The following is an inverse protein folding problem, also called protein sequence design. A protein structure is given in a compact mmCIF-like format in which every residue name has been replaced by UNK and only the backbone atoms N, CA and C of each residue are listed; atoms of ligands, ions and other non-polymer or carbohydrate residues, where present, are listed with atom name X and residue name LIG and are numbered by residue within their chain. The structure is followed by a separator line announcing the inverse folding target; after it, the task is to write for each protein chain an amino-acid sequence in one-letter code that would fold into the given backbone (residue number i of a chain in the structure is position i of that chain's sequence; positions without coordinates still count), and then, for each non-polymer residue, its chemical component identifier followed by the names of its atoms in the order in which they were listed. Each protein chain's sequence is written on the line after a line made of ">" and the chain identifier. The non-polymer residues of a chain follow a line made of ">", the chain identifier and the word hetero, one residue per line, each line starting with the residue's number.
data_IF_398115652251
#
_entry.id   IF_398115652251
#
_cell.length_a   1.000
_cell.length_b   1.000
_cell.length_c   1.000
_cell.angle_alpha   90.00
_cell.angle_beta   90.00
_cell.angle_gamma   90.00
#
_symmetry.space_group_name_H-M   'P 1'
#
loop_
_entity.id
_entity.type
_entity.pdbx_description
1 polymer ?
#
# COMPACT_ATOMS: atom_id res chain seq x y z
N UNK A 1 -19.34 1.57 -13.80
CA UNK A 1 -20.47 0.76 -14.95
C UNK A 1 -20.07 -0.65 -15.11
N UNK A 2 -18.98 -0.20 -15.99
CA UNK A 2 -19.25 -2.20 -16.74
C UNK A 2 -18.56 -3.31 -15.84
N UNK A 3 -18.45 -3.24 -14.49
CA UNK A 3 -18.55 -4.38 -13.68
C UNK A 3 -19.66 -4.21 -12.90
N UNK A 4 -20.21 -3.19 -12.46
CA UNK A 4 -22.11 -3.30 -11.94
C UNK A 4 -22.94 -4.24 -13.43
N UNK A 5 -22.89 -4.17 -14.88
CA UNK A 5 -23.31 -4.83 -15.59
C UNK A 5 -23.41 -5.94 -15.67
N UNK A 6 -21.78 -6.78 -15.21
CA UNK A 6 -21.53 -8.33 -15.60
C UNK A 6 -22.10 -8.68 -13.85
N UNK A 7 -22.29 -8.38 -12.92
CA UNK A 7 -22.36 -8.47 -11.41
C UNK A 7 -23.95 -8.66 -11.62
N UNK A 8 -24.34 -7.81 -12.49
CA UNK A 8 -26.50 -7.73 -12.92
C UNK A 8 -26.68 -9.34 -13.38
N UNK A 9 -25.62 -9.56 -14.87
CA UNK A 9 -26.46 -11.14 -15.74
C UNK A 9 -25.77 -11.82 -14.87
N UNK A 10 -24.50 -11.83 -14.13
CA UNK A 10 -23.98 -13.23 -13.34
C UNK A 10 -24.72 -13.53 -12.12
N UNK A 11 -25.80 -12.47 -11.26
CA UNK A 11 -27.03 -12.79 -10.46
C UNK A 11 -28.05 -12.89 -10.80
N UNK A 12 -28.18 -12.64 -12.29
CA UNK A 12 -29.50 -13.22 -12.74
C UNK A 12 -29.37 -14.58 -13.81
N UNK A 13 -28.19 -15.06 -13.70
CA UNK A 13 -27.50 -16.06 -14.39
C UNK A 13 -27.32 -17.23 -13.04
N UNK A 14 -27.55 -16.65 -11.72
CA UNK A 14 -27.45 -17.62 -10.79
C UNK A 14 -26.42 -18.13 -9.96
N UNK A 15 -25.29 -17.23 -10.42
CA UNK A 15 -24.00 -17.42 -9.81
C UNK A 15 -24.12 -16.14 -8.84
N UNK A 16 -23.19 -17.06 -8.01
CA UNK A 16 -22.45 -16.25 -6.62
C UNK A 16 -21.06 -16.38 -6.41
N UNK A 17 -20.69 -15.62 -5.82
CA UNK A 17 -19.49 -15.74 -5.32
C UNK A 17 -19.06 -16.64 -3.92
N UNK A 18 -17.93 -17.23 -4.06
CA UNK A 18 -17.49 -18.40 -2.87
C UNK A 18 -17.50 -17.64 -1.61
N UNK A 19 -18.47 -18.32 -0.75
CA UNK A 19 -18.13 -16.87 0.86
C UNK A 19 -16.58 -17.14 1.45
N UNK A 20 -15.56 -17.94 1.24
CA UNK A 20 -14.60 -17.84 1.65
C UNK A 20 -13.56 -16.53 0.71
N UNK A 21 -14.23 -15.94 -0.34
CA UNK A 21 -13.56 -15.22 -0.73
C UNK A 21 -13.64 -13.60 -0.44
N UNK A 22 -12.50 -12.98 0.12
CA UNK A 22 -12.93 -11.95 0.66
C UNK A 22 -12.77 -10.66 -0.67
N UNK A 23 -14.02 -10.42 -0.61
CA UNK A 23 -15.10 -9.22 -1.90
C UNK A 23 -14.61 -8.09 -0.94
N UNK A 24 -14.36 -7.05 -1.56
CA UNK A 24 -14.44 -6.18 -1.01
C UNK A 24 -14.74 -4.63 -2.37
N UNK A 25 -15.59 -3.23 -2.28
CA UNK A 25 -16.13 -2.33 -3.29
C UNK A 25 -15.31 -0.84 -2.46
N UNK A 26 -14.21 -0.36 -3.13
CA UNK A 26 -13.99 1.22 -2.42
C UNK A 26 -13.94 2.06 -3.22
N UNK A 27 -15.30 2.52 -3.23
CA UNK A 27 -14.55 3.78 -4.50
C UNK A 27 -14.17 4.84 -4.05
N UNK A 28 -13.64 5.77 -5.07
CA UNK A 28 -13.12 7.14 -4.81
C UNK A 28 -13.68 8.38 -4.51
N UNK A 29 -15.50 7.77 -4.85
CA UNK A 29 -16.40 8.75 -4.49
C UNK A 29 -17.67 8.04 -4.46
N UNK A 30 -18.49 9.12 -4.03
CA UNK A 30 -19.82 8.59 -3.19
C UNK A 30 -21.13 9.04 -4.29
N UNK A 31 -20.65 8.84 -5.48
CA UNK A 31 -21.35 8.84 -6.84
C UNK A 31 -22.63 7.77 -6.97
N UNK A 32 -23.63 7.33 -6.61
CA UNK A 32 -24.55 6.35 -6.75
C UNK A 32 -24.68 5.79 -8.14
N UNK A 33 -24.82 4.49 -8.26
CA UNK A 33 -24.97 3.64 -9.84
C UNK A 33 -26.32 2.67 -9.45
N UNK A 34 -27.22 2.55 -10.36
CA UNK A 34 -28.21 1.21 -9.74
C UNK A 34 -27.80 -0.10 -9.85
N UNK A 35 -26.31 -0.16 -9.73
CA UNK A 35 -25.77 -1.59 -10.39
C UNK A 35 -25.50 -1.91 -8.74
N UNK A 36 -25.20 -1.13 -7.67
CA UNK A 36 -24.63 -1.33 -6.48
C UNK A 36 -25.46 -2.60 -6.09
N UNK A 37 -26.39 -2.48 -5.56
CA UNK A 37 -27.67 -3.98 -5.15
C UNK A 37 -27.17 -5.35 -5.66
N UNK A 38 -26.79 -5.26 -7.47
CA UNK A 38 -25.99 -6.71 -7.97
C UNK A 38 -24.84 -7.24 -7.46
N UNK A 39 -23.92 -5.78 -7.16
CA UNK A 39 -22.38 -6.03 -6.62
C UNK A 39 -22.79 -6.79 -5.16
N UNK A 40 -23.32 -6.25 -3.82
CA UNK A 40 -23.81 -6.29 -2.75
C UNK A 40 -24.27 -7.80 -2.97
N UNK A 41 -25.16 -8.17 -3.37
CA UNK A 41 -25.40 -9.84 -3.55
C UNK A 41 -24.35 -10.73 -4.05
N UNK A 42 -23.28 -10.08 -5.19
CA UNK A 42 -22.34 -11.13 -5.17
C UNK A 42 -20.82 -10.96 -3.99
N UNK A 43 -21.30 -10.02 -2.60
CA UNK A 43 -20.29 -9.84 -1.70
C UNK A 43 -19.28 -8.63 -1.98
N UNK A 44 -19.70 -7.93 -2.65
CA UNK A 44 -19.12 -6.45 -3.03
C UNK A 44 -19.91 -5.46 -2.25
N UNK A 45 -19.96 -5.24 -0.39
CA UNK A 45 -20.40 -4.51 -0.28
C UNK A 45 -19.35 -2.80 -0.30
N UNK A 46 -19.80 -2.34 0.15
CA UNK A 46 -18.83 -0.92 0.22
C UNK A 46 -18.10 -0.96 1.35
N UNK A 47 -17.04 -1.65 1.77
CA UNK A 47 -16.13 -1.05 2.74
C UNK A 47 -15.75 0.08 2.87
N UNK A 48 -15.62 1.33 2.04
CA UNK A 48 -15.26 2.37 2.48
C UNK A 48 -15.04 3.02 1.17
N UNK A 49 -14.49 4.66 1.54
CA UNK A 49 -14.70 5.62 0.28
C UNK A 49 -12.70 5.89 0.45
N UNK A 50 -11.62 5.56 -0.08
CA UNK A 50 -11.00 5.97 0.01
C UNK A 50 -9.57 4.72 -0.68
N UNK A 51 -8.34 4.56 -0.46
CA UNK A 51 -7.67 3.67 -1.03
C UNK A 51 -7.68 2.38 -0.35
N UNK A 52 -7.85 1.96 0.62
CA UNK A 52 -8.07 0.43 1.21
C UNK A 52 -7.28 -0.38 0.66
N UNK A 53 -7.44 -1.05 0.46
CA UNK A 53 -6.85 -2.31 -0.47
C UNK A 53 -5.36 -2.04 -1.08
N UNK A 54 -5.95 -1.14 -2.25
CA UNK A 54 -4.60 -0.59 -3.14
C UNK A 54 -3.68 0.13 -2.59
N UNK A 55 -3.64 0.44 -1.24
CA UNK A 55 -2.51 0.69 -0.45
C UNK A 55 -1.69 -0.05 0.63
N UNK A 56 -2.34 -1.38 0.46
CA UNK A 56 -2.21 -2.53 1.49
C UNK A 56 -2.88 -2.90 2.82
N UNK A 57 -4.01 -1.72 3.05
CA UNK A 57 -4.76 -1.68 3.84
C UNK A 57 -6.13 -2.56 3.69
N UNK A 58 -5.89 -3.95 3.36
CA UNK A 58 -6.59 -4.74 3.10
C UNK A 58 -7.45 -5.41 4.46
N UNK A 59 -7.32 -5.39 5.63
CA UNK A 59 -7.52 -6.14 6.88
C UNK A 59 -7.31 -7.83 7.02
N UNK A 60 -7.92 -7.99 8.03
CA UNK A 60 -7.49 -9.84 8.57
C UNK A 60 -8.13 -10.75 6.88
N UNK A 61 -7.82 -11.69 7.00
CA UNK A 61 -8.78 -12.54 6.24
C UNK A 61 -9.17 -13.88 7.47
N UNK A 62 -9.70 -14.54 7.36
CA UNK A 62 -10.28 -16.03 8.02
C UNK A 62 -9.22 -16.71 8.26
N UNK A 63 -9.46 -16.72 9.62
CA UNK A 63 -7.80 -17.71 10.36
C UNK A 63 -7.92 -18.79 9.07
N UNK A 64 -9.36 -19.84 9.07
CA UNK A 64 -9.01 -21.64 8.45
C UNK A 64 -8.35 -20.97 7.27
N UNK A 65 -8.46 -20.03 6.24
CA UNK A 65 -8.05 -19.26 4.94
C UNK A 65 -6.49 -19.62 5.04
N UNK A 66 -6.19 -18.63 6.03
CA UNK A 66 -4.70 -18.27 6.52
C UNK A 66 -3.82 -19.55 6.67
N UNK A 67 -4.51 -20.39 7.57
CA UNK A 67 -3.82 -21.68 8.39
C UNK A 67 -3.95 -22.62 6.52
N UNK A 68 -4.79 -22.55 5.85
CA UNK A 68 -4.57 -23.73 5.03
C UNK A 68 -3.73 -23.07 3.82
N UNK A 69 -3.44 -21.52 3.71
CA UNK A 69 -2.56 -20.98 2.52
C UNK A 69 -1.13 -21.40 3.04
N UNK A 70 -0.77 -21.16 4.46
CA UNK A 70 0.27 -21.81 5.04
C UNK A 70 0.69 -23.09 4.57
N UNK A 71 0.09 -23.89 5.24
CA UNK A 71 0.03 -25.28 5.18
C UNK A 71 0.19 -25.90 3.47
N UNK A 72 -0.21 -25.10 2.12
CA UNK A 72 -0.12 -25.57 1.38
C UNK A 72 1.29 -24.98 0.97
N UNK A 73 2.09 -23.40 0.88
CA UNK A 73 2.91 -22.84 0.67
C UNK A 73 4.01 -23.53 1.38
N UNK A 74 4.25 -24.05 2.26
CA UNK A 74 5.01 -24.68 2.96
C UNK A 74 5.71 -25.89 1.98
N UNK A 75 4.74 -26.53 1.22
CA UNK A 75 5.33 -27.61 0.48
C UNK A 75 5.65 -26.93 -0.99
N UNK A 76 5.35 -25.66 -1.28
CA UNK A 76 6.03 -25.41 -2.63
C UNK A 76 7.33 -24.64 -2.25
N UNK A 77 7.77 -24.59 -1.52
CA UNK A 77 9.27 -24.24 -0.98
C UNK A 77 10.54 -25.33 -1.01
N UNK A 78 9.45 -26.51 -0.98
CA UNK A 78 10.53 -27.98 -1.52
C UNK A 78 10.47 -28.10 -2.94
N UNK A 79 9.22 -27.25 -4.35
CA UNK A 79 9.54 -27.44 -5.43
C UNK A 79 9.39 -28.78 -6.28
N UNK A 80 8.87 -29.04 -6.90
CA UNK A 80 8.69 -30.06 -8.23
C UNK A 80 10.15 -30.50 -8.52
N UNK A 81 10.79 -31.31 -8.80
CA UNK A 81 11.99 -31.59 -9.53
C UNK A 81 12.26 -30.89 -10.63
N UNK A 82 10.95 -30.50 -11.13
CA UNK A 82 10.86 -29.59 -12.87
C UNK A 82 11.62 -28.69 -12.22
N UNK A 83 10.73 -27.96 -11.44
CA UNK A 83 10.92 -26.66 -10.85
C UNK A 83 12.19 -26.33 -10.62
N UNK A 84 13.19 -27.26 -9.83
CA UNK A 84 14.23 -27.12 -9.22
C UNK A 84 15.39 -27.43 -10.52
N UNK A 85 14.94 -28.08 -11.89
CA UNK A 85 15.39 -28.33 -13.12
C UNK A 85 15.39 -27.09 -14.12
N UNK A 86 15.07 -26.50 -13.79
CA UNK A 86 14.90 -25.32 -14.50
C UNK A 86 15.90 -24.58 -14.90
N UNK A 87 16.20 -24.21 -15.85
CA UNK A 87 18.04 -23.82 -16.32
C UNK A 87 17.07 -22.18 -16.28
N UNK A 88 17.61 -21.23 -15.20
CA UNK A 88 17.14 -19.77 -15.35
C UNK A 88 18.64 -19.19 -15.78
N UNK A 89 18.34 -18.02 -16.43
CA UNK A 89 19.12 -17.47 -17.32
C UNK A 89 19.89 -16.60 -15.84
N UNK A 90 21.15 -17.14 -15.57
CA UNK A 90 22.18 -16.30 -14.70
C UNK A 90 22.33 -14.74 -15.08
N UNK A 91 21.34 -13.91 -15.65
CA UNK A 91 21.24 -12.48 -15.42
C UNK A 91 20.73 -12.03 -14.68
N UNK A 92 21.37 -11.06 -14.30
CA UNK A 92 20.39 -9.98 -12.88
C UNK A 92 18.94 -8.89 -13.59
N UNK A 93 19.06 -8.81 -14.71
CA UNK A 93 18.24 -8.13 -15.56
C UNK A 93 17.46 -9.07 -16.63
N UNK A 94 16.06 -8.34 -17.10
CA UNK A 94 15.33 -8.95 -17.75
C UNK A 94 15.68 -8.24 -18.85
N UNK A 95 15.86 -9.24 -19.85
CA UNK A 95 16.51 -8.27 -21.79
C UNK A 95 14.59 -7.62 -22.22
N UNK A 96 14.88 -6.38 -22.34
CA UNK A 96 13.25 -6.24 -22.66
C UNK A 96 13.32 -6.56 -24.72
N UNK A 97 12.40 -7.13 -24.69
CA UNK A 97 11.96 -7.65 -25.71
C UNK A 97 10.50 -6.68 -26.63
N UNK A 98 11.39 -6.15 -27.63
CA UNK A 98 10.64 -5.41 -28.57
C UNK A 98 9.33 -5.37 -28.86
N UNK A 99 9.24 -7.11 -29.26
CA UNK A 99 7.70 -7.59 -29.67
C UNK A 99 6.44 -7.76 -28.31
N UNK A 100 7.23 -7.41 -27.12
CA UNK A 100 6.50 -7.84 -25.90
C UNK A 100 4.83 -7.02 -25.72
N UNK A 101 3.72 -7.92 -25.97
CA UNK A 101 2.73 -7.41 -25.88
C UNK A 101 2.53 -7.25 -24.46
N UNK A 102 3.08 -7.57 -23.14
CA UNK A 102 2.44 -7.89 -21.70
C UNK A 102 3.32 -6.18 -20.67
N UNK A 103 4.12 -5.74 -21.57
CA UNK A 103 5.21 -4.97 -20.75
C UNK A 103 5.07 -3.63 -21.07
N UNK A 104 4.26 -2.74 -21.20
CA UNK A 104 3.91 -1.08 -21.32
C UNK A 104 3.62 -0.19 -20.43
N UNK A 105 5.05 0.83 -20.51
CA UNK A 105 4.64 2.26 -19.82
C UNK A 105 3.57 3.23 -19.89
N UNK A 106 2.92 3.20 -18.53
CA UNK A 106 1.81 3.98 -18.53
C UNK A 106 1.74 5.56 -18.89
N UNK A 107 1.05 6.53 -20.06
CA UNK A 107 1.39 7.87 -20.14
C UNK A 107 0.19 8.48 -19.05
N UNK A 108 0.13 8.78 -18.06
CA UNK A 108 -1.02 9.13 -17.06
C UNK A 108 -1.32 10.15 -16.58
N UNK A 109 0.27 10.87 -16.98
CA UNK A 109 0.42 12.61 -16.23
C UNK A 109 -0.07 14.25 -17.08
N UNK A 110 -0.82 13.71 -18.29
CA UNK A 110 -1.14 14.62 -18.85
C UNK A 110 -1.81 16.19 -18.69
N UNK A 111 -3.04 15.58 -17.93
CA UNK A 111 -3.63 16.53 -17.27
C UNK A 111 -4.27 16.64 -15.56
N UNK A 112 -3.53 16.88 -14.94
CA UNK A 112 -4.32 16.93 -13.40
C UNK A 112 -3.49 18.22 -12.40
N UNK A 113 -4.73 18.85 -12.18
CA UNK A 113 -5.32 19.77 -11.36
C UNK A 113 -5.89 18.92 -10.24
N UNK A 114 -4.97 20.45 -8.91
CA UNK A 114 -4.98 19.40 -7.63
C UNK A 114 -6.88 20.09 -7.45
N UNK A 115 -7.49 18.98 -6.31
CA UNK A 115 -8.59 19.79 -5.61
C UNK A 115 -8.57 20.36 -4.52
N UNK A 116 -9.45 21.46 -4.49
CA UNK A 116 -9.43 22.08 -3.35
C UNK A 116 -9.93 21.50 -2.20
N UNK A 117 -8.89 21.39 -1.30
CA UNK A 117 -9.44 20.58 0.13
C UNK A 117 -10.41 21.12 0.82
N UNK A 118 -11.63 20.49 1.25
CA UNK A 118 -12.58 21.09 2.00
C UNK A 118 -12.19 20.37 3.51
N UNK A 119 -12.16 20.57 4.41
CA UNK A 119 -12.31 19.99 6.04
C UNK A 119 -12.65 20.99 6.82
N UNK A 120 -13.39 21.16 7.10
CA UNK A 120 -13.73 22.61 8.15
C UNK A 120 -13.67 21.53 9.42
N UNK A 121 -12.65 22.16 10.37
CA UNK A 121 -12.46 21.62 11.63
C UNK A 121 -12.54 22.99 12.41
N UNK A 122 -12.55 23.74 13.58
CA UNK A 122 -12.79 24.55 14.12
C UNK A 122 -11.42 24.90 14.33
N UNK A 123 -10.69 25.74 13.61
CA UNK A 123 -9.46 26.49 14.54
C UNK A 123 -9.58 26.67 15.97
N UNK A 124 -8.87 26.52 16.48
CA UNK A 124 -8.54 26.53 17.94
C UNK A 124 -7.99 28.08 17.82
N UNK A 125 -8.15 28.95 18.24
CA UNK A 125 -7.98 30.32 18.54
C UNK A 125 -6.45 30.40 18.99
N UNK A 126 -5.80 30.68 17.54
CA UNK A 126 -4.20 30.74 17.96
C UNK A 126 -3.33 30.38 16.40
N UNK A 127 -2.41 31.08 15.86
CA UNK A 127 -2.08 30.88 14.34
C UNK A 127 -0.90 29.63 14.56
N UNK A 128 -0.48 29.24 15.74
CA UNK A 128 0.62 28.22 16.05
C UNK A 128 -0.45 27.15 17.02
N UNK A 129 0.12 25.92 16.10
CA UNK A 129 0.11 24.57 16.49
C UNK A 129 -0.01 24.24 18.36
N UNK A 130 -0.55 24.15 18.83
CA UNK A 130 -0.16 23.58 20.76
C UNK A 130 0.30 21.81 20.64
N UNK A 131 1.66 21.63 20.65
CA UNK A 131 2.15 20.41 20.31
C UNK A 131 2.26 19.69 22.00
N UNK A 132 1.44 18.51 21.72
CA UNK A 132 1.10 17.78 22.80
C UNK A 132 2.33 16.71 23.32
N UNK A 133 3.17 17.08 24.41
CA UNK A 133 3.96 16.00 24.80
C UNK A 133 3.94 14.47 24.60
N UNK A 134 2.51 13.97 25.08
CA UNK A 134 2.30 12.59 25.32
C UNK A 134 1.75 12.21 23.84
N UNK A 135 1.59 12.99 22.66
CA UNK A 135 1.14 12.38 21.58
C UNK A 135 2.31 11.33 21.24
N UNK A 136 1.84 10.31 20.85
CA UNK A 136 2.45 9.02 19.79
C UNK A 136 2.38 9.52 18.15
N UNK A 137 0.77 10.52 17.97
CA UNK A 137 0.67 10.90 16.25
C UNK A 137 1.21 12.30 15.95
N UNK A 138 0.80 13.31 16.67
CA UNK A 138 2.01 14.43 16.33
C UNK A 138 2.63 14.67 16.91
N UNK A 139 4.02 15.19 16.46
CA UNK A 139 5.42 15.26 17.49
C UNK A 139 5.90 16.46 16.15
N UNK A 140 6.63 17.59 17.54
CA UNK A 140 7.36 18.39 16.61
C UNK A 140 8.44 17.75 16.07
N UNK A 141 8.98 17.95 14.55
CA UNK A 141 10.24 17.41 14.38
C UNK A 141 11.36 18.41 14.39
N UNK A 142 12.04 17.83 14.65
CA UNK A 142 13.03 18.60 15.45
C UNK A 142 14.41 19.07 13.86
N UNK A 143 13.37 18.94 12.77
CA UNK A 143 14.10 19.70 11.20
C UNK A 143 14.58 20.95 11.87
N UNK A 144 14.37 22.04 12.57
CA UNK A 144 14.36 23.11 12.72
C UNK A 144 15.24 23.70 13.75
N UNK A 145 15.62 22.57 14.93
CA UNK A 145 16.39 22.64 15.93
C UNK A 145 18.05 23.66 15.19
N UNK A 146 18.32 24.61 15.73
CA UNK A 146 19.28 24.81 15.98
C UNK A 146 19.39 25.47 14.31
N UNK A 147 18.50 25.60 14.08
CA UNK A 147 18.17 26.40 12.21
C UNK A 147 18.50 28.33 12.50
N UNK A 148 19.67 28.76 11.70
CA UNK A 148 20.30 30.12 11.84
C UNK A 148 19.60 30.77 10.65
N UNK A 149 19.79 32.17 10.46
CA UNK A 149 19.24 32.71 9.27
C UNK A 149 20.59 32.89 8.29
N UNK A 150 21.72 32.80 9.01
CA UNK A 150 22.77 32.95 8.22
C UNK A 150 23.10 31.18 7.50
N UNK A 151 23.33 31.21 6.25
CA UNK A 151 23.89 29.78 5.74
C UNK A 151 24.70 29.27 6.49
N UNK A 152 25.06 28.17 7.10
CA UNK A 152 25.96 27.43 7.24
C UNK A 152 27.16 27.30 6.33
N UNK A 153 28.66 27.18 6.50
CA UNK A 153 29.75 27.34 5.77
C UNK A 153 29.44 25.50 5.40
N UNK A 154 29.34 24.99 4.21
CA UNK A 154 29.43 23.92 3.45
C UNK A 154 30.80 23.10 4.45
N UNK A 155 30.85 22.05 4.68
CA UNK A 155 31.88 21.17 5.09
C UNK A 155 32.42 19.73 4.60
N UNK A 156 33.06 19.20 4.76
CA UNK A 156 33.47 17.80 3.69
C UNK A 156 33.02 16.52 5.04
N UNK A 157 32.13 16.01 4.65
CA UNK A 157 31.84 14.73 5.25
C UNK A 157 33.41 13.64 5.57
N UNK A 158 33.81 13.96 6.71
CA UNK A 158 35.00 12.98 6.63
C UNK A 158 34.96 11.93 7.69
N UNK A 159 35.55 9.91 7.12
CA UNK A 159 35.42 9.16 7.72
C UNK A 159 33.89 8.82 7.88
N UNK A 160 32.99 9.17 6.97
CA UNK A 160 31.69 7.91 7.10
C UNK A 160 32.07 6.45 6.70
N UNK A 161 30.64 5.94 7.86
CA UNK A 161 30.93 4.70 7.43
C UNK A 161 29.85 3.97 6.10
N UNK A 162 29.32 3.46 5.31
CA UNK A 162 28.09 2.56 4.80
C UNK A 162 27.54 2.34 5.65
N UNK A 163 26.14 2.73 5.66
CA UNK A 163 25.18 2.20 6.53
C UNK A 163 24.28 1.16 5.90
N UNK A 164 23.90 1.36 4.68
CA UNK A 164 23.38 0.05 3.83
C UNK A 164 24.47 0.13 2.54
N UNK A 165 24.55 -1.24 1.56
CA UNK A 165 24.80 -1.47 0.32
C UNK A 165 23.70 -2.04 -0.26
N UNK A 166 23.20 -1.25 -1.02
CA UNK A 166 21.97 -1.74 -1.93
C UNK A 166 21.75 -2.16 -3.12
N UNK A 167 21.04 -3.28 -3.73
CA UNK A 167 21.01 -3.56 -5.42
C UNK A 167 20.10 -2.18 -5.93
N UNK A 168 19.68 -3.09 -7.21
CA UNK A 168 18.90 -2.14 -7.71
C UNK A 168 17.30 -2.05 -7.57
N UNK A 169 16.74 -1.73 -7.90
CA UNK A 169 14.63 -1.43 -7.62
C UNK A 169 14.34 -1.48 -6.45
N UNK A 170 15.17 -0.76 -5.48
CA UNK A 170 15.08 -0.30 -3.81
C UNK A 170 13.77 0.75 -4.17
N UNK A 171 12.80 0.13 -3.89
CA UNK A 171 11.51 1.16 -4.09
C UNK A 171 11.33 2.26 -2.49
N UNK A 172 10.26 3.46 -2.51
CA UNK A 172 9.83 3.85 -1.93
C UNK A 172 9.79 3.07 -0.18
N UNK A 173 8.82 1.87 -0.66
CA UNK A 173 8.19 1.28 0.72
C UNK A 173 9.28 0.44 1.20
N UNK A 174 10.80 0.24 0.61
CA UNK A 174 11.59 -0.40 0.80
C UNK A 174 12.84 0.67 2.24
N UNK A 175 12.35 1.83 1.92
CA UNK A 175 13.55 2.95 2.86
C UNK A 175 12.30 3.43 3.63
N UNK A 176 10.41 3.39 3.45
CA UNK A 176 9.92 4.19 3.97
C UNK A 176 8.74 3.47 3.86
N UNK A 177 8.52 2.19 5.06
CA UNK A 177 7.31 0.92 4.52
C UNK A 177 5.95 1.89 5.08
N UNK A 178 4.96 1.91 4.25
CA UNK A 178 3.79 1.77 4.12
C UNK A 178 2.62 0.55 5.31
N UNK A 179 1.92 0.73 5.68
CA UNK A 179 1.40 0.01 6.49
C UNK A 179 1.97 -0.51 8.02
N UNK A 180 1.30 -2.05 8.02
CA UNK A 180 1.96 -2.76 9.39
C UNK A 180 3.12 -2.92 9.83
N UNK A 181 2.84 -2.29 11.47
CA UNK A 181 4.55 -2.49 12.16
C UNK A 181 4.97 -3.44 12.47
N UNK A 182 5.77 -3.97 12.32
CA UNK A 182 6.73 -5.53 12.47
C UNK A 182 6.66 -5.33 13.98
N UNK A 183 6.30 -6.39 14.74
CA UNK A 183 6.27 -6.77 16.10
C UNK A 183 7.52 -6.61 16.49
N UNK A 184 8.55 -7.04 15.86
CA UNK A 184 10.52 -7.16 16.04
C UNK A 184 10.52 -5.94 15.99
N UNK A 185 10.09 -4.81 15.59
CA UNK A 185 10.70 -3.25 14.82
C UNK A 185 11.42 -2.49 15.96
N UNK A 186 12.20 -1.98 16.02
CA UNK A 186 12.63 -0.75 16.78
C UNK A 186 11.10 0.39 17.15
N UNK A 187 10.20 0.56 15.76
CA UNK A 187 8.71 0.94 16.17
C UNK A 187 7.94 0.78 16.85
N UNK A 188 7.96 -0.70 17.20
CA UNK A 188 6.70 -1.25 17.96
C UNK A 188 7.55 -1.59 19.56
N UNK A 189 8.84 -1.55 19.66
CA UNK A 189 9.34 -1.30 21.05
C UNK A 189 9.23 0.03 21.61
N UNK A 190 9.53 1.39 20.56
CA UNK A 190 9.24 2.37 21.09
C UNK A 190 7.28 2.82 21.46
N UNK A 191 6.99 2.13 20.50
CA UNK A 191 5.27 2.26 20.94
C UNK A 191 4.63 1.62 21.99
N UNK A 192 5.27 0.09 22.59
CA UNK A 192 5.46 -0.30 23.81
C UNK A 192 5.83 0.01 25.00
N UNK A 193 6.92 0.88 24.55
CA UNK A 193 7.52 1.50 25.60
C UNK A 193 6.49 3.04 26.72
N UNK A 194 5.65 2.91 25.49
CA UNK A 194 4.74 4.37 25.72
C UNK A 194 3.64 3.95 27.12
#
# INVERSE_FOLDING_TARGET
>A
MFPGMLAKKAVESGLSVLPYIKTSLSPGSGVESGVIPYLEKLGFDIVGYGCMTCIGNSGPIDDNIANTIEKVYEKIQLGSSTWQTLDVPRGKLYGWDPDSTYIKRPPFFDNMTRPRSSCGRAVLRGKLYDWDPDSTYIKRPPFFDNMTRELPKSESIVNARVLLLLGDSVTTDHISPAGSIARNSPAARYLAAR
#
